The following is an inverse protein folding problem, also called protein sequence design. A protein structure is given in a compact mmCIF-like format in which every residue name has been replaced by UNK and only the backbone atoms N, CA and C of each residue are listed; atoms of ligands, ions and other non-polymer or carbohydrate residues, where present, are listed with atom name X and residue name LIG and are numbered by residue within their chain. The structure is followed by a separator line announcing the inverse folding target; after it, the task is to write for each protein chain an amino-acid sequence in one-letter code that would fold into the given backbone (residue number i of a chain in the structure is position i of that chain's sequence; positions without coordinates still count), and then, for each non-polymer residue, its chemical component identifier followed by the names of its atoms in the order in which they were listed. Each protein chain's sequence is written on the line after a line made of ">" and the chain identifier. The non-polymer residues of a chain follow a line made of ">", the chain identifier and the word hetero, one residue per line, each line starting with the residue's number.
data_IF_581979726799
#
_entry.id   IF_581979726799
#
_cell.length_a   1.000
_cell.length_b   1.000
_cell.length_c   1.000
_cell.angle_alpha   90.00
_cell.angle_beta   90.00
_cell.angle_gamma   90.00
#
_symmetry.space_group_name_H-M   'P 1'
#
loop_
_entity.id
_entity.type
_entity.pdbx_description
1 polymer ?
#
# COMPACT_ATOMS: atom_id res chain seq x y z
N UNK A 1 13.64 -11.89 16.20
CA UNK A 1 14.11 -12.53 15.26
C UNK A 1 15.07 -13.59 15.91
N UNK A 2 13.93 -14.40 15.54
CA UNK A 2 14.45 -15.89 16.32
C UNK A 2 15.46 -16.73 15.41
N UNK A 3 15.67 -16.34 14.57
CA UNK A 3 16.11 -17.03 12.99
C UNK A 3 18.00 -16.56 12.79
N UNK A 4 18.30 -15.88 13.43
CA UNK A 4 19.37 -14.80 13.25
C UNK A 4 20.64 -15.68 13.93
N UNK A 5 21.70 -15.81 13.56
CA UNK A 5 23.08 -15.99 14.60
C UNK A 5 22.91 -15.00 15.54
N UNK A 6 22.68 -13.81 15.07
CA UNK A 6 22.67 -12.63 15.73
C UNK A 6 21.94 -12.40 17.21
N UNK A 7 20.73 -13.80 17.13
CA UNK A 7 19.36 -13.54 18.04
C UNK A 7 20.30 -13.86 19.73
N UNK A 8 20.99 -14.31 19.57
CA UNK A 8 22.13 -15.13 21.00
C UNK A 8 22.70 -14.13 21.46
N UNK A 9 22.87 -13.10 20.66
CA UNK A 9 23.77 -11.70 20.53
C UNK A 9 22.97 -11.05 22.42
N UNK A 10 24.04 -10.95 23.22
CA UNK A 10 22.56 -9.69 24.44
C UNK A 10 22.72 -9.01 23.83
N UNK A 11 23.32 -8.05 23.21
CA UNK A 11 23.43 -6.50 23.06
C UNK A 11 21.95 -6.04 22.49
N UNK A 12 21.35 -7.27 21.12
CA UNK A 12 20.65 -7.36 20.47
C UNK A 12 19.26 -8.33 20.95
N UNK A 13 19.49 -8.34 22.02
CA UNK A 13 18.37 -8.57 22.94
C UNK A 13 16.65 -7.66 23.02
N UNK A 14 16.06 -8.28 22.94
CA UNK A 14 14.67 -7.27 22.84
C UNK A 14 14.32 -6.34 24.11
N UNK A 15 14.92 -7.00 25.15
CA UNK A 15 15.05 -6.19 26.73
C UNK A 15 16.09 -5.06 26.58
N UNK A 16 16.82 -5.20 25.62
CA UNK A 16 18.03 -3.59 25.56
C UNK A 16 17.43 -2.47 24.19
N UNK A 17 17.11 -3.44 22.92
CA UNK A 17 17.16 -2.72 21.88
C UNK A 17 15.73 -2.26 22.29
N UNK A 18 14.56 -2.31 22.91
CA UNK A 18 13.45 -1.89 22.98
C UNK A 18 13.05 -0.77 23.50
N UNK A 19 13.46 -1.01 24.48
CA UNK A 19 13.60 0.73 25.49
C UNK A 19 14.51 1.73 24.84
N UNK A 20 15.31 1.44 24.29
CA UNK A 20 16.68 2.51 23.07
C UNK A 20 15.32 2.76 21.91
N UNK A 21 14.66 2.11 21.38
CA UNK A 21 14.16 2.42 20.19
C UNK A 21 12.90 3.26 20.37
N UNK A 22 11.83 3.51 22.10
CA UNK A 22 10.81 3.42 22.41
C UNK A 22 11.26 4.75 22.72
N UNK A 23 12.96 5.25 22.92
CA UNK A 23 13.23 6.55 23.29
C UNK A 23 13.17 7.62 22.21
N UNK A 24 13.55 6.62 21.22
CA UNK A 24 13.94 7.02 19.97
C UNK A 24 12.58 7.87 19.18
N UNK A 25 11.95 7.02 19.64
CA UNK A 25 10.33 7.03 18.76
C UNK A 25 10.06 8.87 19.58
N UNK A 26 9.72 8.74 20.78
CA UNK A 26 9.75 9.74 21.83
C UNK A 26 10.66 10.71 21.43
N UNK A 27 11.77 10.90 21.00
CA UNK A 27 12.02 12.00 20.62
C UNK A 27 11.89 12.89 19.62
N UNK A 28 11.65 11.82 17.97
CA UNK A 28 10.86 12.13 17.12
C UNK A 28 10.10 12.86 16.85
N UNK A 29 8.39 12.21 18.21
CA UNK A 29 7.07 12.79 17.88
C UNK A 29 7.51 14.12 19.37
N UNK A 30 8.38 14.33 19.64
CA UNK A 30 8.53 15.51 20.29
C UNK A 30 8.79 16.51 19.27
N UNK A 31 8.91 16.45 18.28
CA UNK A 31 9.34 17.39 17.08
C UNK A 31 7.99 17.57 16.50
N UNK A 32 7.26 16.94 17.22
CA UNK A 32 5.54 17.03 16.25
C UNK A 32 5.25 18.24 15.61
N UNK A 33 4.78 18.87 14.89
CA UNK A 33 3.88 20.06 14.51
C UNK A 33 5.38 21.09 14.48
N UNK A 34 6.16 20.92 14.53
CA UNK A 34 7.63 22.22 14.10
C UNK A 34 8.23 20.84 12.71
N UNK A 35 8.86 20.39 13.18
CA UNK A 35 9.18 19.45 11.79
C UNK A 35 8.93 18.66 11.30
N UNK A 36 8.22 17.07 11.95
CA UNK A 36 7.41 16.65 11.16
C UNK A 36 5.58 16.95 11.94
N UNK A 37 4.64 15.96 10.94
CA UNK A 37 3.54 15.63 11.47
C UNK A 37 2.97 14.76 10.41
N UNK A 38 1.89 14.05 11.39
CA UNK A 38 0.93 13.38 10.10
C UNK A 38 -0.12 14.70 9.02
N UNK A 39 -0.14 14.37 7.99
CA UNK A 39 -0.56 15.23 6.90
C UNK A 39 -1.83 14.64 7.30
N UNK A 40 -2.77 15.45 7.13
CA UNK A 40 -4.44 16.04 7.41
C UNK A 40 -4.79 14.57 6.22
N UNK A 41 -4.62 14.86 5.24
CA UNK A 41 -5.23 14.03 4.20
C UNK A 41 -4.26 13.20 3.72
N UNK A 42 -4.51 11.99 3.73
CA UNK A 42 -3.45 10.59 3.47
C UNK A 42 -3.13 10.93 1.81
N UNK A 43 -3.75 11.08 0.49
CA UNK A 43 -3.46 11.48 -0.40
C UNK A 43 -2.27 12.49 -0.47
N UNK A 44 -2.79 13.69 0.38
CA UNK A 44 -1.53 14.54 0.07
C UNK A 44 0.26 14.29 0.55
N UNK A 45 0.34 13.58 0.57
CA UNK A 45 1.52 12.77 1.75
C UNK A 45 2.27 12.62 0.12
N UNK A 46 1.40 12.08 -0.93
CA UNK A 46 2.10 10.92 -2.11
C UNK A 46 1.67 12.19 -3.35
N UNK A 47 1.06 13.34 -3.22
CA UNK A 47 1.35 14.25 -3.90
C UNK A 47 2.77 15.53 -4.10
N UNK A 48 2.57 15.42 -2.57
CA UNK A 48 4.02 16.35 -2.51
C UNK A 48 5.21 15.47 -2.74
N UNK A 49 4.94 14.07 -2.36
CA UNK A 49 6.42 13.12 -3.21
C UNK A 49 6.31 13.34 -4.38
N UNK A 50 5.48 13.43 -5.49
CA UNK A 50 5.50 13.11 -6.33
C UNK A 50 5.71 14.89 -7.22
N UNK A 51 5.58 16.01 -6.44
CA UNK A 51 5.70 17.40 -6.62
C UNK A 51 7.38 17.84 -6.41
N UNK A 52 7.68 16.91 -5.24
CA UNK A 52 9.07 16.90 -5.18
C UNK A 52 8.85 18.23 -3.89
N UNK A 53 7.74 17.74 -3.41
CA UNK A 53 7.70 19.28 -2.23
C UNK A 53 8.24 18.59 -0.86
N UNK A 54 9.66 19.13 -0.67
CA UNK A 54 9.91 18.64 0.75
C UNK A 54 10.36 20.17 1.31
N UNK A 55 9.61 19.79 2.80
CA UNK A 55 9.32 20.92 3.69
C UNK A 55 9.59 20.76 5.46
N UNK A 56 9.74 21.40 6.07
CA UNK A 56 9.54 21.39 7.60
C UNK A 56 8.04 21.04 7.74
N UNK A 57 7.74 20.43 8.58
CA UNK A 57 6.29 19.62 9.21
C UNK A 57 5.79 18.61 8.11
N UNK A 58 6.17 18.50 6.95
CA UNK A 58 5.84 17.70 6.41
C UNK A 58 5.99 15.82 7.05
N UNK A 59 5.02 15.09 6.33
CA UNK A 59 5.09 13.48 7.22
C UNK A 59 6.33 12.72 6.45
N UNK A 60 7.16 12.91 5.26
CA UNK A 60 8.22 12.75 5.17
C UNK A 60 10.18 12.64 6.34
N UNK A 61 9.90 12.09 6.74
CA UNK A 61 11.41 11.45 7.62
C UNK A 61 12.41 11.45 6.46
N UNK A 62 12.53 10.41 5.79
CA UNK A 62 14.09 10.15 4.76
C UNK A 62 13.61 9.38 3.62
N UNK A 63 14.05 10.10 2.85
CA UNK A 63 13.92 9.85 1.29
C UNK A 63 15.27 9.86 0.50
N UNK A 64 15.21 8.40 -0.19
CA UNK A 64 16.44 8.49 -1.32
C UNK A 64 16.21 9.29 -2.26
N UNK A 65 16.98 10.57 -2.77
CA UNK A 65 16.95 11.40 -3.84
C UNK A 65 16.93 10.82 -5.16
N UNK A 66 16.03 11.35 -6.12
CA UNK A 66 16.36 11.00 -7.75
C UNK A 66 17.00 12.18 -8.30
N UNK A 67 16.78 12.09 -9.19
CA UNK A 67 17.51 13.01 -10.03
C UNK A 67 16.69 13.55 -10.99
N UNK A 68 15.30 14.82 -11.32
CA UNK A 68 14.39 14.87 -11.71
C UNK A 68 14.31 16.24 -13.31
N UNK A 69 15.56 16.38 -13.00
CA UNK A 69 16.09 17.64 -13.95
C UNK A 69 17.69 17.24 -15.00
N UNK A 70 17.79 17.57 -16.34
CA UNK A 70 16.47 17.47 -16.99
C UNK A 70 16.28 16.13 -17.87
N UNK A 71 17.51 15.07 -17.11
CA UNK A 71 17.70 13.67 -17.53
C UNK A 71 17.42 12.92 -16.01
N UNK A 72 15.82 12.70 -15.62
CA UNK A 72 15.25 11.95 -14.47
C UNK A 72 15.82 10.40 -14.60
N UNK A 73 15.83 10.68 -13.11
CA UNK A 73 16.30 8.88 -12.63
C UNK A 73 15.64 8.39 -11.69
N UNK A 74 15.46 7.23 -11.80
CA UNK A 74 14.61 6.59 -10.96
C UNK A 74 13.36 5.90 -11.58
N UNK A 75 12.49 4.66 -11.54
CA UNK A 75 11.60 4.51 -11.96
C UNK A 75 10.05 3.70 -11.18
N UNK A 76 9.77 4.57 -10.24
CA UNK A 76 8.95 4.60 -9.01
C UNK A 76 7.73 4.63 -9.59
N UNK A 77 6.93 5.47 -10.01
CA UNK A 77 5.93 5.19 -11.07
C UNK A 77 5.58 4.31 -12.12
N UNK A 78 6.81 3.78 -12.72
CA UNK A 78 7.02 3.17 -13.81
C UNK A 78 6.37 1.64 -12.88
N UNK A 79 7.16 1.14 -12.14
CA UNK A 79 7.24 -0.25 -11.20
C UNK A 79 6.51 -0.17 -10.13
N UNK A 80 5.79 0.75 -9.34
CA UNK A 80 4.92 0.99 -8.31
C UNK A 80 4.04 1.83 -8.35
N UNK A 81 3.14 2.37 -9.46
CA UNK A 81 2.58 3.77 -9.46
C UNK A 81 1.51 3.01 -10.25
N UNK A 82 0.56 3.88 -11.06
CA UNK A 82 -0.49 3.60 -11.58
C UNK A 82 -0.50 3.90 -13.04
N UNK A 83 -0.65 2.54 -13.95
CA UNK A 83 -0.29 2.71 -15.35
C UNK A 83 -1.31 3.43 -16.31
N UNK A 84 -0.15 3.96 -17.11
CA UNK A 84 -0.94 4.64 -18.36
C UNK A 84 -0.57 4.40 -19.25
N UNK A 85 -1.64 3.57 -20.53
CA UNK A 85 -1.22 2.84 -21.88
C UNK A 85 -0.71 3.86 -22.81
N UNK A 86 -1.32 5.24 -23.05
CA UNK A 86 -0.79 5.54 -23.97
C UNK A 86 -0.37 6.82 -23.42
N UNK A 87 1.15 7.67 -23.67
CA UNK A 87 1.38 8.63 -23.72
C UNK A 87 0.45 10.52 -23.99
N UNK A 88 0.50 11.07 -23.13
CA UNK A 88 -0.65 12.01 -23.88
C UNK A 88 -0.13 13.23 -22.92
N UNK A 89 -0.12 14.25 -23.47
CA UNK A 89 0.40 15.94 -23.23
C UNK A 89 -0.57 16.29 -21.72
N UNK A 90 -2.24 15.89 -22.03
CA UNK A 90 -2.82 16.64 -20.98
C UNK A 90 -2.50 15.82 -19.82
N UNK A 91 -1.99 14.74 -19.54
CA UNK A 91 -1.96 14.22 -18.14
C UNK A 91 -0.50 14.21 -17.47
N UNK A 92 0.34 14.58 -18.91
CA UNK A 92 1.84 14.87 -18.67
C UNK A 92 2.85 13.78 -18.30
N UNK A 93 3.07 13.13 -19.21
CA UNK A 93 3.35 11.30 -19.30
C UNK A 93 3.39 11.06 -20.31
N UNK A 94 4.93 9.72 -20.57
CA UNK A 94 4.64 8.78 -21.66
C UNK A 94 4.10 7.23 -21.07
N UNK A 95 3.72 6.75 -22.07
CA UNK A 95 3.12 5.49 -21.38
C UNK A 95 4.34 4.73 -20.95
N UNK A 96 3.67 4.19 -19.71
CA UNK A 96 4.36 3.32 -19.02
C UNK A 96 3.67 3.29 -17.44
N UNK A 97 4.08 2.38 -16.41
CA UNK A 97 3.74 2.18 -15.20
C UNK A 97 2.71 0.96 -15.02
N UNK A 98 2.76 0.65 -13.87
CA UNK A 98 2.06 -0.70 -13.29
C UNK A 98 2.41 -1.79 -12.75
N UNK A 99 4.01 -1.93 -13.01
CA UNK A 99 4.72 -3.03 -12.97
C UNK A 99 4.41 -4.12 -11.89
N UNK A 100 3.80 -3.32 -10.76
CA UNK A 100 3.36 -4.19 -9.67
C UNK A 100 2.44 -3.58 -8.59
N UNK A 101 1.20 -3.99 -8.15
CA UNK A 101 0.49 -4.21 -7.51
C UNK A 101 -0.15 -4.42 -6.51
N UNK A 102 -1.05 -4.04 -5.81
CA UNK A 102 -1.81 -4.96 -4.74
C UNK A 102 -2.99 -6.27 -4.99
N UNK A 103 -2.34 -7.38 -4.22
CA UNK A 103 -3.18 -8.38 -4.50
C UNK A 103 -5.01 -8.07 -4.05
N UNK A 104 -5.79 -8.18 -4.92
CA UNK A 104 -6.97 -8.25 -5.49
C UNK A 104 -7.62 -8.12 -3.94
N UNK A 105 -7.51 -9.21 -3.00
CA UNK A 105 -8.30 -9.44 -1.76
C UNK A 105 -7.69 -7.93 -1.02
N UNK A 106 -6.68 -7.51 -0.89
CA UNK A 106 -6.25 -6.11 -0.43
C UNK A 106 -7.31 -5.16 -0.14
N UNK A 107 -7.57 -4.63 -1.39
CA UNK A 107 -8.66 -3.46 -1.47
C UNK A 107 -10.04 -4.19 -0.63
N UNK A 108 -10.47 -5.56 -0.14
CA UNK A 108 -11.50 -5.72 0.73
C UNK A 108 -10.98 -5.33 2.31
N UNK A 109 -9.88 -6.01 2.47
CA UNK A 109 -9.62 -5.48 3.83
C UNK A 109 -9.48 -4.46 4.32
N UNK A 110 -9.53 -2.95 3.44
CA UNK A 110 -10.04 -1.72 3.77
C UNK A 110 -11.83 -1.80 4.13
N UNK A 111 -11.78 -0.77 5.69
CA UNK A 111 -13.11 -0.70 5.43
C UNK A 111 -13.46 0.40 4.23
N UNK A 112 -15.16 -0.36 3.98
CA UNK A 112 -15.10 0.67 2.70
C UNK A 112 -15.19 2.41 2.71
N UNK A 113 -15.30 2.90 4.33
CA UNK A 113 -15.00 4.14 4.65
C UNK A 113 -13.71 4.77 5.14
N UNK A 114 -12.36 3.80 4.46
CA UNK A 114 -11.03 3.86 5.20
C UNK A 114 -10.86 4.99 3.62
N UNK A 115 -10.34 6.39 3.95
CA UNK A 115 -9.84 7.19 2.36
C UNK A 115 -8.48 6.76 2.17
N UNK A 116 -7.93 5.36 2.54
CA UNK A 116 -6.50 5.40 2.38
C UNK A 116 -7.11 4.14 1.45
N UNK A 117 -8.17 3.50 1.15
CA UNK A 117 -7.74 2.45 0.50
C UNK A 117 -8.60 2.73 -1.44
N UNK A 118 -8.63 3.66 -2.00
CA UNK A 118 -8.94 4.35 -3.22
C UNK A 118 -7.82 4.92 -3.36
N UNK A 119 -7.25 5.87 -2.43
CA UNK A 119 -5.66 5.92 -2.98
C UNK A 119 -4.64 5.01 -2.93
N UNK A 120 -4.93 4.18 -2.15
CA UNK A 120 -3.66 2.88 -2.77
C UNK A 120 -4.26 1.85 -3.14
N UNK A 121 -4.99 1.34 -3.54
CA UNK A 121 -5.50 0.38 -4.49
C UNK A 121 -6.35 0.82 -5.59
N UNK A 122 -6.09 0.82 -6.82
CA UNK A 122 -6.28 1.69 -7.92
C UNK A 122 -7.07 0.27 -8.79
N UNK A 123 -8.01 0.22 -9.23
CA UNK A 123 -8.96 -1.19 -10.32
C UNK A 123 -9.01 -0.65 -12.02
N UNK A 124 -8.23 0.35 -12.15
CA UNK A 124 -8.76 1.26 -13.45
C UNK A 124 -6.83 1.23 -13.69
N UNK A 125 -6.93 1.96 -14.75
CA UNK A 125 -5.80 2.39 -15.76
C UNK A 125 -5.96 3.70 -16.31
N UNK A 126 -5.16 4.53 -16.90
CA UNK A 126 -5.87 5.67 -17.31
C UNK A 126 -4.59 5.33 -18.87
N UNK A 127 -5.82 5.56 -19.81
CA UNK A 127 -5.46 5.96 -21.33
C UNK A 127 -5.79 7.16 -22.32
N UNK A 128 -4.84 7.72 -22.60
CA UNK A 128 -5.06 9.62 -22.76
C UNK A 128 -6.06 10.50 -21.55
N UNK A 129 -5.81 9.96 -20.44
CA UNK A 129 -6.61 10.49 -19.48
C UNK A 129 -7.53 10.05 -19.34
N UNK A 130 -8.24 9.06 -19.87
CA UNK A 130 -9.62 8.55 -19.29
C UNK A 130 -9.25 7.53 -18.46
N UNK A 131 -9.98 6.59 -17.38
CA UNK A 131 -9.90 5.88 -16.27
C UNK A 131 -10.74 4.77 -17.20
N UNK A 132 -9.50 3.57 -17.30
CA UNK A 132 -10.13 2.76 -17.83
C UNK A 132 -10.39 1.09 -17.22
N UNK A 133 -11.13 0.82 -16.56
CA UNK A 133 -11.44 -0.29 -15.81
C UNK A 133 -10.97 -1.24 -15.81
N UNK A 134 -9.71 -2.21 -14.98
CA UNK A 134 -9.08 -3.70 -15.24
C UNK A 134 -10.12 -4.76 -15.01
N UNK A 135 -9.58 -5.75 -14.65
CA UNK A 135 -10.15 -6.93 -14.29
C UNK A 135 -9.60 -6.97 -13.24
N UNK A 136 -10.18 -7.91 -12.44
CA UNK A 136 -10.41 -7.96 -11.06
C UNK A 136 -8.84 -8.62 -10.29
N UNK A 137 -8.02 -9.15 -11.52
CA UNK A 137 -6.31 -9.54 -11.31
C UNK A 137 -5.75 -8.55 -11.41
N UNK A 138 -5.90 -7.09 -12.06
CA UNK A 138 -4.99 -6.19 -12.38
C UNK A 138 -5.03 -4.77 -11.50
N UNK A 139 -4.67 -5.50 -10.20
CA UNK A 139 -4.64 -3.69 -9.69
C UNK A 139 -3.70 -3.15 -9.77
N UNK A 140 -3.49 -1.61 -9.53
CA UNK A 140 -2.31 -0.47 -9.39
C UNK A 140 -2.41 -0.20 -7.96
N UNK A 141 -1.17 0.18 -7.83
CA UNK A 141 -0.80 1.01 -6.42
C UNK A 141 -1.30 2.76 -7.32
N UNK A 142 -1.36 3.21 -6.05
CA UNK A 142 -1.96 4.25 -6.86
C UNK A 142 -1.75 5.57 -5.57
N UNK A 143 -0.53 5.17 -4.93
CA UNK A 143 0.03 6.14 -4.27
C UNK A 143 0.93 7.33 -5.18
N UNK A 144 1.62 6.59 -6.17
CA UNK A 144 2.23 7.01 -6.92
C UNK A 144 2.15 7.58 -8.16
N UNK A 145 1.36 8.71 -9.50
CA UNK A 145 0.75 8.97 -10.42
C UNK A 145 1.12 9.92 -11.17
N UNK A 146 1.57 9.76 -12.42
CA UNK A 146 2.06 10.81 -12.92
C UNK A 146 1.08 12.17 -13.67
N UNK A 147 -0.06 11.82 -12.78
CA UNK A 147 -1.11 12.77 -13.35
C UNK A 147 -0.88 14.07 -11.88
N UNK A 148 0.00 13.73 -11.34
CA UNK A 148 -0.08 14.47 -9.64
C UNK A 148 1.59 15.12 -10.10
N UNK A 149 2.22 14.79 -10.79
CA UNK A 149 3.11 15.30 -11.07
C UNK A 149 3.21 17.30 -11.17
N UNK A 150 4.00 17.87 -11.10
CA UNK A 150 4.41 19.33 -11.47
C UNK A 150 5.46 19.64 -12.83
N UNK A 151 5.64 18.46 -13.20
CA UNK A 151 6.38 18.57 -14.64
C UNK A 151 6.20 17.40 -15.45
N UNK A 152 6.61 17.24 -16.83
CA UNK A 152 6.72 16.56 -17.79
C UNK A 152 7.81 15.75 -17.75
N UNK A 153 7.08 14.15 -18.07
CA UNK A 153 7.80 13.35 -17.80
C UNK A 153 7.93 12.49 -19.73
N UNK A 154 9.14 12.64 -20.01
CA UNK A 154 9.40 12.26 -21.58
C UNK A 154 9.69 11.06 -21.48
N UNK A 155 10.57 10.09 -20.66
CA UNK A 155 10.96 8.59 -20.72
C UNK A 155 9.79 7.73 -18.88
N UNK A 156 10.54 6.67 -18.84
CA UNK A 156 10.24 5.88 -17.88
C UNK A 156 10.82 5.80 -16.74
N UNK A 157 11.90 7.03 -16.52
CA UNK A 157 12.16 7.79 -15.73
C UNK A 157 12.09 8.39 -14.82
N UNK A 158 11.37 8.54 -13.68
CA UNK A 158 10.36 9.88 -13.00
C UNK A 158 10.76 10.55 -12.22
N UNK A 159 11.82 10.45 -11.85
CA UNK A 159 12.90 11.36 -10.82
C UNK A 159 12.14 11.42 -9.31
N UNK A 160 10.86 10.89 -9.29
CA UNK A 160 10.37 10.88 -7.54
C UNK A 160 11.12 10.43 -6.51
N UNK A 161 11.63 10.85 -5.83
CA UNK A 161 12.05 10.34 -4.56
C UNK A 161 11.88 8.68 -3.91
N UNK A 162 12.58 8.10 -3.63
CA UNK A 162 11.89 7.24 -2.87
C UNK A 162 11.66 7.57 -1.86
N UNK A 163 10.34 7.73 -0.79
CA UNK A 163 10.37 7.52 0.47
C UNK A 163 10.82 6.56 0.81
N UNK A 164 11.16 6.29 2.06
CA UNK A 164 11.96 5.30 2.96
C UNK A 164 11.65 5.33 4.42
N UNK A 165 11.68 6.12 5.08
CA UNK A 165 10.11 6.41 6.04
C UNK A 165 9.77 7.86 6.38
N UNK A 166 8.58 7.58 7.22
CA UNK A 166 7.25 8.51 7.17
C UNK A 166 6.74 8.87 8.56
N UNK A 167 6.37 9.84 9.21
CA UNK A 167 6.43 9.97 10.08
C UNK A 167 5.16 8.94 11.01
N UNK A 168 4.13 8.34 10.23
CA UNK A 168 3.69 7.52 10.35
C UNK A 168 4.31 6.02 10.90
N UNK A 169 4.95 5.84 10.39
CA UNK A 169 5.68 4.93 10.99
C UNK A 169 6.70 5.21 12.11
N UNK A 170 6.79 5.90 12.60
CA UNK A 170 7.37 6.67 14.15
C UNK A 170 6.54 6.26 15.05
N UNK A 171 4.87 6.61 14.53
CA UNK A 171 3.86 6.41 15.18
C UNK A 171 3.51 4.79 15.62
N UNK A 172 3.51 4.27 14.29
CA UNK A 172 3.12 3.09 14.55
C UNK A 172 4.28 1.85 15.41
N UNK A 173 5.53 2.52 14.89
CA UNK A 173 6.50 1.57 15.84
C UNK A 173 6.35 2.23 17.25
N UNK A 174 6.51 3.26 17.84
CA UNK A 174 5.69 3.84 19.36
C UNK A 174 4.82 2.47 19.45
N UNK A 175 3.42 2.63 18.92
CA UNK A 175 2.72 1.51 18.95
C UNK A 175 2.83 0.32 19.73
N UNK A 176 3.80 -0.36 18.83
CA UNK A 176 4.26 -1.95 18.95
C UNK A 176 5.22 -1.57 20.36
N UNK A 177 6.10 -0.79 20.38
CA UNK A 177 7.35 -0.53 21.50
C UNK A 177 6.32 -0.69 22.44
N UNK A 178 5.45 0.14 22.97
CA UNK A 178 4.70 0.42 23.66
C UNK A 178 3.84 -0.88 24.45
N UNK A 179 2.91 -1.41 23.11
CA UNK A 179 2.24 -2.62 23.55
C UNK A 179 3.56 -3.40 24.17
N UNK A 180 4.43 -3.84 23.65
CA UNK A 180 5.57 -4.92 23.91
C UNK A 180 5.77 -4.65 25.46
N UNK A 181 6.30 -3.03 25.50
CA UNK A 181 6.99 -2.61 27.20
C UNK A 181 5.88 -2.81 28.25
N UNK A 182 4.86 -1.58 27.63
CA UNK A 182 4.08 -1.10 28.77
C UNK A 182 2.69 -1.91 28.58
N UNK A 183 2.16 -2.27 28.26
CA UNK A 183 1.13 -2.75 27.14
C UNK A 183 -0.16 -2.73 26.16
N UNK A 184 -1.07 -3.08 25.83
CA UNK A 184 -1.81 -3.03 24.80
C UNK A 184 -2.63 -1.94 25.44
N UNK A 185 -3.24 -0.99 26.65
CA UNK A 185 -3.74 0.28 26.88
C UNK A 185 -2.62 1.65 26.52
N UNK A 186 -1.24 0.92 26.44
CA UNK A 186 0.05 1.95 26.40
C UNK A 186 -0.02 2.43 24.88
N UNK A 187 -0.39 1.30 24.07
CA UNK A 187 -0.81 1.38 22.50
C UNK A 187 -1.52 1.99 22.13
N UNK A 188 -2.53 2.12 22.88
CA UNK A 188 -3.89 2.40 22.13
C UNK A 188 -4.26 3.75 21.71
N UNK A 189 -3.34 4.98 22.28
CA UNK A 189 -3.36 6.18 21.56
C UNK A 189 -2.44 6.40 20.10
N UNK A 190 -1.71 5.71 19.96
CA UNK A 190 -0.88 6.01 18.66
C UNK A 190 -1.49 4.99 17.40
N UNK A 191 -2.29 3.96 17.78
CA UNK A 191 -3.43 3.13 17.06
C UNK A 191 -4.27 3.84 16.82
N UNK A 192 -4.57 4.56 17.78
CA UNK A 192 -5.52 5.87 17.21
C UNK A 192 -5.88 6.88 16.45
N UNK A 193 -4.62 7.25 16.56
CA UNK A 193 -3.87 8.19 15.64
C UNK A 193 -4.01 8.49 14.28
N UNK A 194 -3.74 7.22 13.92
CA UNK A 194 -3.11 6.84 12.29
C UNK A 194 -5.15 6.36 12.07
N UNK A 195 -5.48 5.87 12.64
CA UNK A 195 -6.72 5.53 12.39
C UNK A 195 -7.87 6.53 12.19
N UNK A 196 -7.90 7.80 13.04
CA UNK A 196 -8.38 9.34 13.12
C UNK A 196 -8.18 9.54 11.51
N UNK A 197 -7.12 9.63 11.09
CA UNK A 197 -6.38 10.25 10.31
C UNK A 197 -7.29 9.58 8.78
N UNK A 198 -7.42 7.93 8.95
CA UNK A 198 -7.80 7.36 7.99
C UNK A 198 -9.06 7.29 7.64
N UNK A 199 -10.04 7.82 8.43
CA UNK A 199 -11.93 7.90 8.88
C UNK A 199 -11.65 9.40 8.81
N UNK A 200 -13.40 9.86 8.48
CA UNK A 200 -14.17 10.82 8.55
C UNK A 200 -14.52 11.23 10.01
N UNK A 201 -14.35 12.13 10.83
CA UNK A 201 -14.66 12.58 11.92
C UNK A 201 -16.01 11.69 12.60
N UNK A 202 -17.64 11.76 11.92
CA UNK A 202 -18.51 11.28 11.36
C UNK A 202 -18.39 9.50 11.75
N UNK A 203 -17.51 8.99 11.47
CA UNK A 203 -17.38 7.56 11.57
C UNK A 203 -16.36 7.06 12.89
N UNK A 204 -15.66 8.07 13.58
CA UNK A 204 -14.96 7.86 14.31
C UNK A 204 -15.60 6.78 15.42
N UNK A 205 -16.42 7.17 15.95
CA UNK A 205 -17.62 6.44 17.11
C UNK A 205 -16.82 4.47 16.92
N UNK A 206 -17.30 4.34 15.33
CA UNK A 206 -17.54 2.97 14.93
C UNK A 206 -15.92 2.24 14.20
N UNK A 207 -15.48 2.91 13.64
CA UNK A 207 -13.73 2.77 12.90
C UNK A 207 -12.97 2.82 13.38
N UNK A 208 -12.93 3.48 14.78
CA UNK A 208 -11.67 4.01 15.53
C UNK A 208 -12.04 3.92 17.23
N UNK A 209 -12.84 4.98 17.58
CA UNK A 209 -12.83 3.80 19.05
C UNK A 209 -13.50 3.05 19.43
N UNK A 210 -14.63 2.07 18.50
CA UNK A 210 -14.82 0.72 19.29
C UNK A 210 -14.32 -0.23 18.74
N UNK A 211 -12.95 0.01 17.44
CA UNK A 211 -11.86 -0.89 17.28
C UNK A 211 -11.18 -0.89 18.20
N UNK A 212 -10.43 0.36 18.52
CA UNK A 212 -9.53 0.48 19.49
C UNK A 212 -9.35 0.12 20.85
N UNK A 213 -11.32 0.11 20.94
CA UNK A 213 -11.75 -0.37 22.85
C UNK A 213 -11.33 -1.96 22.80
N UNK A 214 -11.67 -2.56 21.70
CA UNK A 214 -11.67 -3.70 21.19
C UNK A 214 -10.22 -4.79 21.71
N UNK A 215 -9.60 -3.83 21.17
CA UNK A 215 -8.00 -4.32 21.60
C UNK A 215 -7.02 -3.99 22.44
N UNK A 216 -7.45 -3.10 22.85
CA UNK A 216 -6.77 -2.39 24.14
C UNK A 216 -6.51 -3.01 25.14
N UNK A 217 -7.62 -3.95 26.04
CA UNK A 217 -7.00 -4.69 26.88
C UNK A 217 -6.47 -6.46 26.59
N UNK A 218 -6.10 -6.73 25.19
CA UNK A 218 -4.64 -7.54 25.26
C UNK A 218 -3.68 -7.25 24.44
N UNK A 219 -2.90 -8.22 24.76
CA UNK A 219 -1.16 -7.51 23.86
C UNK A 219 -1.45 -8.18 22.65
N UNK A 220 -1.76 -9.68 22.52
CA UNK A 220 -1.88 -10.11 20.82
C UNK A 220 -2.87 -9.41 20.24
N UNK A 221 -4.02 -8.65 21.02
CA UNK A 221 -5.24 -8.65 19.85
C UNK A 221 -4.58 -7.44 19.46
N UNK A 222 -3.81 -6.22 20.23
CA UNK A 222 -3.38 -4.84 20.19
C UNK A 222 -2.00 -5.43 18.82
N UNK A 223 -1.03 -6.43 19.08
CA UNK A 223 -0.37 -6.63 18.02
C UNK A 223 -0.93 -6.99 16.95
N UNK A 224 -1.83 -8.09 16.55
CA UNK A 224 -2.51 -8.13 15.67
C UNK A 224 -3.11 -6.95 14.99
N UNK A 225 -3.82 -5.85 15.49
CA UNK A 225 -4.06 -5.01 15.11
C UNK A 225 -3.26 -3.74 14.34
N UNK A 226 -1.92 -3.88 15.22
CA UNK A 226 -1.06 -2.94 14.75
C UNK A 226 -0.31 -3.48 13.20
N UNK A 227 -0.12 -5.30 13.06
CA UNK A 227 -0.03 -5.45 12.25
C UNK A 227 -1.17 -5.30 11.01
N UNK A 228 -1.66 -5.26 10.94
CA UNK A 228 -2.76 -5.22 10.29
C UNK A 228 -2.98 -3.34 9.47
N UNK A 229 -3.14 -2.43 10.73
CA UNK A 229 -2.92 -1.03 10.49
C UNK A 229 -1.43 -0.87 10.08
N UNK A 230 -0.36 -1.00 9.99
CA UNK A 230 0.63 -1.27 9.06
C UNK A 230 0.71 -2.01 7.52
N UNK A 231 -0.15 -3.23 7.59
CA UNK A 231 -0.34 -3.18 5.95
C UNK A 231 -1.25 -2.21 5.33
N UNK A 232 -2.53 -1.65 5.92
CA UNK A 232 -3.16 -0.81 5.65
C UNK A 232 -2.46 0.94 4.96
N UNK A 233 -1.70 0.86 6.25
CA UNK A 233 -0.83 1.93 6.13
C UNK A 233 0.31 2.25 5.26
N UNK A 234 1.03 1.23 5.02
CA UNK A 234 1.94 1.33 4.12
C UNK A 234 1.99 0.46 2.65
N UNK A 235 0.77 -0.05 2.91
CA UNK A 235 0.80 -0.84 1.18
C UNK A 235 1.21 -0.74 -0.01
N UNK A 236 2.17 -0.67 -0.66
CA UNK A 236 2.61 0.08 -1.68
C UNK A 236 4.08 0.65 -1.75
N UNK A 237 4.34 0.67 -0.23
CA UNK A 237 5.74 1.21 0.57
C UNK A 237 6.85 0.98 0.65
N UNK A 238 6.71 -0.65 0.59
CA UNK A 238 7.90 -1.59 0.43
C UNK A 238 8.58 -1.71 1.98
N UNK A 239 7.66 -1.62 3.04
CA UNK A 239 8.23 -2.07 4.47
C UNK A 239 7.66 -3.34 5.13
N UNK A 240 6.13 -4.05 4.21
CA UNK A 240 5.75 -4.88 4.63
C UNK A 240 6.48 -6.37 4.73
N UNK A 241 7.54 -6.53 3.72
CA UNK A 241 8.15 -7.61 3.56
C UNK A 241 8.94 -8.03 4.99
N UNK A 242 9.73 -6.58 5.29
CA UNK A 242 10.70 -6.62 6.08
C UNK A 242 9.99 -6.44 7.88
N UNK A 243 8.95 -5.81 7.41
CA UNK A 243 7.79 -6.37 8.86
C UNK A 243 7.46 -7.95 9.22
N UNK A 244 7.00 -8.51 8.02
CA UNK A 244 6.64 -9.56 8.40
C UNK A 244 8.22 -10.78 8.62
N UNK A 245 9.29 -10.40 8.40
CA UNK A 245 10.20 -11.47 8.28
C UNK A 245 10.81 -10.59 9.84
N UNK A 246 10.74 -9.42 10.40
CA UNK A 246 10.87 -9.17 11.65
C UNK A 246 10.05 -9.74 12.92
N UNK A 247 9.12 -9.82 12.31
CA UNK A 247 8.08 -10.16 13.00
C UNK A 247 7.58 -11.97 13.14
N UNK A 248 8.32 -12.56 12.26
CA UNK A 248 8.32 -13.71 11.79
C UNK A 248 7.21 -14.66 11.57
N UNK A 249 6.32 -13.48 10.79
CA UNK A 249 4.82 -13.47 9.98
C UNK A 249 5.24 -13.79 8.61
N UNK A 250 6.26 -14.02 7.67
CA UNK A 250 5.98 -14.05 6.40
C UNK A 250 5.51 -15.15 5.87
N UNK A 251 5.52 -16.26 6.12
CA UNK A 251 4.94 -17.74 6.07
C UNK A 251 3.23 -17.75 6.06
N UNK A 252 3.20 -17.19 7.53
CA UNK A 252 1.31 -17.36 8.27
C UNK A 252 0.58 -15.82 6.90
N UNK A 253 0.90 -14.88 6.88
CA UNK A 253 0.55 -14.06 5.60
C UNK A 253 0.71 -14.15 4.64
N UNK A 254 2.04 -14.63 4.23
CA UNK A 254 1.43 -15.31 2.31
C UNK A 254 0.60 -16.54 2.26
N UNK A 255 0.21 -17.94 3.61
CA UNK A 255 -0.59 -18.75 3.37
C UNK A 255 -2.23 -17.92 3.68
N UNK A 256 -2.49 -17.42 4.57
CA UNK A 256 -3.48 -16.27 4.52
C UNK A 256 -3.83 -15.46 3.51
N UNK A 257 -2.91 -15.10 2.77
CA UNK A 257 -3.03 -14.13 1.47
C UNK A 257 -3.57 -15.35 0.27
N UNK A 258 -2.66 -16.20 0.27
CA UNK A 258 -3.35 -17.31 -0.51
C UNK A 258 -5.19 -17.58 -0.25
N UNK A 259 -5.22 -18.13 0.79
CA UNK A 259 -6.49 -18.40 1.48
C UNK A 259 -7.81 -17.25 1.46
N UNK A 260 -7.27 -15.94 1.13
CA UNK A 260 -8.17 -14.99 1.01
C UNK A 260 -7.99 -14.91 -0.32
N UNK A 261 -7.33 -15.02 -1.25
CA UNK A 261 -7.41 -15.08 -2.96
C UNK A 261 -8.63 -16.07 -2.99
N UNK A 262 -8.43 -17.58 -2.58
CA UNK A 262 -9.44 -18.39 -2.88
C UNK A 262 -10.91 -18.04 -2.52
N UNK A 263 -11.40 -17.59 -1.10
CA UNK A 263 -12.56 -16.85 -0.58
C UNK A 263 -12.82 -16.12 -1.63
N UNK A 264 -12.20 -14.95 -1.52
CA UNK A 264 -12.43 -13.90 -2.58
C UNK A 264 -13.16 -14.31 -3.94
N UNK A 265 -12.35 -15.26 -4.64
CA UNK A 265 -12.80 -15.90 -5.97
C UNK A 265 -14.24 -16.58 -6.12
N UNK A 266 -14.58 -17.27 -4.87
CA UNK A 266 -15.60 -18.20 -4.70
C UNK A 266 -16.81 -17.75 -3.67
N UNK A 267 -16.38 -16.52 -3.64
CA UNK A 267 -17.47 -15.30 -2.55
C UNK A 267 -17.46 -15.63 -1.45
N UNK A 268 -16.88 -16.50 -0.77
CA UNK A 268 -16.78 -16.77 0.82
C UNK A 268 -16.45 -16.69 1.55
N UNK A 269 -16.90 -16.61 3.09
CA UNK A 269 -16.77 -15.94 4.41
C UNK A 269 -16.67 -14.83 3.95
N UNK A 270 -15.65 -13.90 4.54
CA UNK A 270 -15.59 -12.17 4.31
C UNK A 270 -16.12 -11.24 3.26
N UNK A 271 -16.01 -12.75 2.19
CA UNK A 271 -16.85 -11.95 0.80
C UNK A 271 -17.58 -12.74 0.52
N UNK A 272 -18.45 -12.78 0.94
CA UNK A 272 -19.97 -13.55 0.78
C UNK A 272 -20.71 -12.58 0.31
N UNK A 273 -20.92 -11.36 0.73
CA UNK A 273 -21.65 -10.23 0.60
C UNK A 273 -21.40 -9.61 -0.70
N UNK A 274 -20.01 -9.81 -0.80
CA UNK A 274 -20.01 -8.92 -2.50
C UNK A 274 -20.94 -9.73 -3.76
N UNK A 275 -20.89 -8.24 -4.37
CA UNK A 275 -22.09 -8.96 -5.85
C UNK A 275 -21.52 -10.03 -6.64
N UNK A 276 -20.37 -9.62 -6.65
CA UNK A 276 -19.37 -10.46 -8.08
C UNK A 276 -19.93 -9.65 -9.34
N UNK A 277 -20.84 -9.07 -9.03
CA UNK A 277 -20.81 -7.84 -10.92
C UNK A 277 -20.22 -6.89 -10.34
N UNK A 278 -19.26 -6.04 -11.43
CA UNK A 278 -19.50 -4.35 -11.64
C UNK A 278 -19.85 -3.78 -12.32
N UNK A 279 -20.21 -2.81 -11.78
CA UNK A 279 -21.08 -1.67 -13.03
C UNK A 279 -20.11 -0.19 -13.10
N UNK A 280 -20.18 0.45 -13.98
CA UNK A 280 -19.51 1.55 -13.66
C UNK A 280 -20.38 2.96 -14.78
N UNK A 281 -19.96 3.96 -14.30
CA UNK A 281 -19.90 4.97 -15.32
C UNK A 281 -18.84 6.21 -15.43
N UNK A 282 -19.31 6.74 -16.17
CA UNK A 282 -17.55 8.07 -16.48
C UNK A 282 -18.68 9.37 -15.62
N UNK A 283 -17.40 10.18 -15.58
CA UNK A 283 -17.75 11.74 -14.72
C UNK A 283 -16.71 12.33 -15.02
N UNK A 284 -16.76 13.41 -15.51
CA UNK A 284 -15.48 14.45 -15.52
C UNK A 284 -14.91 14.17 -14.56
N UNK A 285 -13.55 14.64 -15.10
CA UNK A 285 -12.07 14.50 -13.84
C UNK A 285 -11.39 15.74 -14.07
N UNK A 286 -11.23 16.41 -12.93
CA UNK A 286 -10.43 17.38 -12.99
C UNK A 286 -8.74 17.02 -12.45
N UNK A 287 -7.60 17.62 -12.95
CA UNK A 287 -6.35 17.19 -12.71
C UNK A 287 -6.10 19.15 -12.43
N UNK A 288 -4.69 18.77 -11.93
CA UNK A 288 -3.91 20.33 -11.61
C UNK A 288 -2.29 19.90 -12.35
N UNK A 289 -2.32 20.42 -13.19
CA UNK A 289 -0.85 20.46 -13.38
C UNK A 289 -0.51 22.36 -13.40
N UNK A 290 1.11 21.97 -13.02
CA UNK A 290 2.28 23.81 -12.38
C UNK A 290 0.89 24.73 -12.12
N UNK A 291 0.22 24.51 -11.23
CA UNK A 291 -1.25 24.82 -10.25
C UNK A 291 -1.78 25.02 -11.46
N UNK A 292 -2.55 24.78 -12.27
CA UNK A 292 -3.58 25.00 -13.60
C UNK A 292 -4.39 24.13 -13.16
N UNK A 293 -5.85 24.10 -13.13
CA UNK A 293 -6.71 23.30 -13.17
C UNK A 293 -7.58 22.74 -14.27
N UNK A 294 -7.58 22.08 -15.16
CA UNK A 294 -8.08 21.14 -15.84
C UNK A 294 -9.67 20.20 -15.89
N UNK A 295 -10.54 20.13 -16.75
CA UNK A 295 -11.21 19.28 -17.03
C UNK A 295 -11.29 18.22 -18.10
N UNK A 296 -11.15 16.92 -18.35
CA UNK A 296 -11.73 16.06 -19.25
C UNK A 296 -12.53 15.27 -18.79
N UNK A 297 -13.46 15.33 -19.56
CA UNK A 297 -15.40 15.46 -19.65
C UNK A 297 -14.94 13.57 -19.93
N UNK A 298 -15.87 13.08 -19.41
CA UNK A 298 -16.57 11.67 -19.03
C UNK A 298 -14.83 10.41 -19.21
N UNK A 299 -14.08 10.81 -17.81
CA UNK A 299 -12.67 10.35 -17.72
C UNK A 299 -12.39 9.87 -16.91
N UNK A 300 -13.13 9.95 -15.20
CA UNK A 300 -13.37 9.07 -14.40
C UNK A 300 -14.29 8.19 -14.04
N UNK A 301 -13.62 7.20 -13.63
CA UNK A 301 -14.67 5.87 -13.01
C UNK A 301 -15.56 6.25 -12.34
N UNK A 302 -16.45 6.20 -12.02
CA UNK A 302 -17.19 5.73 -10.86
C UNK A 302 -17.97 4.08 -10.74
N UNK A 303 -17.40 3.84 -9.58
CA UNK A 303 -18.08 2.19 -9.86
C UNK A 303 -19.06 1.81 -8.98
N UNK A 304 -19.70 0.79 -9.29
CA UNK A 304 -20.90 0.47 -8.22
C UNK A 304 -20.30 -1.60 -7.95
N UNK A 305 -20.17 -1.84 -7.16
CA UNK A 305 -20.67 -3.02 -6.88
C UNK A 305 -18.98 -3.75 -6.19
N UNK A 306 -18.37 -2.73 -5.56
CA UNK A 306 -16.90 -2.71 -4.83
C UNK A 306 -17.69 -3.35 -3.52
N UNK A 307 -18.61 -2.27 -2.95
CA UNK A 307 -18.68 -2.46 -1.83
C UNK A 307 -19.71 -3.45 -1.16
N UNK A 308 -19.43 -3.80 -0.16
CA UNK A 308 -20.94 -4.70 0.29
C UNK A 308 -22.07 -4.87 0.45
N UNK A 309 -22.30 -2.99 0.28
CA UNK A 309 -24.02 -3.00 0.53
C UNK A 309 -24.35 -2.58 -1.21
N UNK A 310 -23.90 -2.86 -1.90
CA UNK A 310 -23.24 -3.03 -3.26
C UNK A 310 -24.14 -4.30 -3.81
N UNK A 311 -25.63 -4.26 -3.75
CA UNK A 311 -25.99 -5.72 -4.33
C UNK A 311 -25.98 -5.40 -5.92
N UNK A 312 -26.35 -6.97 -6.03
CA UNK A 312 -26.55 -7.06 -7.98
C UNK A 312 -27.93 -6.48 -8.67
N UNK A 313 -27.68 -5.20 -8.48
CA UNK A 313 -28.92 -4.49 -9.04
C UNK A 313 -28.08 -3.51 -9.93
N UNK A 314 -28.48 -3.81 -11.36
CA UNK A 314 -27.98 -2.84 -12.06
C UNK A 314 -28.90 -1.34 -12.37
N UNK A 315 -27.61 -0.51 -11.38
CA UNK A 315 -28.34 0.92 -11.33
C UNK A 315 -28.19 2.04 -12.64
N UNK A 316 -29.55 2.65 -12.51
CA UNK A 316 -29.84 3.36 -13.69
C UNK A 316 -28.35 4.28 -13.61
N UNK A 317 -27.95 4.68 -14.95
CA UNK A 317 -27.09 4.98 -15.68
C UNK A 317 -25.47 4.58 -15.59
N UNK A 318 -25.55 2.76 -15.28
CA UNK A 318 -24.10 2.44 -15.23
C UNK A 318 -24.26 1.62 -16.27
N UNK A 319 -23.08 0.95 -16.90
CA UNK A 319 -22.73 0.00 -17.71
C UNK A 319 -22.06 -1.10 -16.96
N UNK A 320 -22.68 -2.70 -17.52
CA UNK A 320 -21.86 -3.76 -16.72
C UNK A 320 -20.67 -3.92 -17.03
N UNK A 321 -19.54 -3.92 -16.15
CA UNK A 321 -18.42 -4.46 -16.79
C UNK A 321 -18.03 -5.76 -18.03
N UNK A 322 -18.05 -6.15 -18.21
CA UNK A 322 -17.23 -6.54 -19.76
C UNK A 322 -16.15 -7.40 -20.51
N UNK A 323 -15.38 -8.25 -20.16
CA UNK A 323 -13.93 -8.52 -20.63
C UNK A 323 -14.01 -8.20 -22.04
N UNK A 324 -12.07 -8.07 -22.07
CA UNK A 324 -11.48 -8.03 -23.40
C UNK A 324 -12.60 -8.70 -24.32
N UNK A 325 -13.06 -9.71 -24.63
CA UNK A 325 -13.95 -10.49 -25.74
C UNK A 325 -15.71 -9.38 -25.97
N UNK A 326 -15.64 -8.21 -24.92
CA UNK A 326 -16.95 -7.71 -24.92
C UNK A 326 -18.36 -8.22 -24.33
N UNK A 327 -17.54 -9.67 -23.42
CA UNK A 327 -18.82 -10.56 -22.91
C UNK A 327 -19.10 -9.92 -21.27
N UNK A 328 -20.36 -9.47 -21.09
CA UNK A 328 -20.73 -9.23 -19.98
C UNK A 328 -20.10 -10.62 -19.06
N UNK A 329 -19.54 -10.51 -18.02
CA UNK A 329 -19.09 -11.44 -17.10
C UNK A 329 -18.54 -10.92 -15.25
N UNK A 330 -19.25 -12.17 -14.95
CA UNK A 330 -19.03 -11.99 -13.62
C UNK A 330 -17.32 -11.14 -13.50
N UNK A 331 -17.33 -10.16 -12.40
CA UNK A 331 -16.22 -9.42 -11.88
C UNK A 331 -15.13 -10.07 -11.28
N UNK A 332 -15.96 -10.70 -10.63
CA UNK A 332 -15.16 -11.46 -9.58
C UNK A 332 -15.37 -13.24 -9.25
N UNK A 333 -14.57 -13.98 -10.47
CA UNK A 333 -14.95 -15.56 -10.66
C UNK A 333 -13.82 -15.89 -11.03
N UNK A 334 -13.73 -17.21 -11.08
CA UNK A 334 -12.48 -18.12 -11.60
C UNK A 334 -11.68 -17.67 -12.78
N UNK A 335 -12.44 -17.33 -13.59
CA UNK A 335 -12.07 -17.23 -14.71
C UNK A 335 -11.28 -16.05 -14.90
N UNK A 336 -11.24 -14.90 -13.75
CA UNK A 336 -10.49 -14.30 -13.59
C UNK A 336 -8.91 -14.36 -12.48
N UNK A 337 -9.34 -14.62 -11.49
CA UNK A 337 -8.60 -15.32 -10.73
C UNK A 337 -8.65 -16.92 -10.36
N UNK A 338 -7.67 -17.29 -11.41
CA UNK A 338 -6.93 -18.18 -11.99
C UNK A 338 -6.47 -18.55 -10.40
N UNK A 339 -6.25 -20.40 -10.53
CA UNK A 339 -5.29 -20.82 -9.80
C UNK A 339 -3.81 -20.67 -9.63
N UNK A 340 -3.24 -20.40 -11.08
CA UNK A 340 -1.94 -20.10 -10.99
C UNK A 340 -1.41 -18.95 -10.52
N UNK A 341 -2.55 -17.84 -10.91
CA UNK A 341 -1.86 -16.22 -9.85
C UNK A 341 -2.41 -16.27 -8.84
N UNK A 342 -2.71 -17.35 -8.13
CA UNK A 342 -3.40 -17.19 -6.47
C UNK A 342 -2.13 -18.46 -5.98
N UNK A 343 -1.65 -19.44 -6.65
CA UNK A 343 -0.29 -19.89 -6.31
C UNK A 343 0.77 -19.48 -6.70
N UNK A 344 1.09 -18.36 -7.12
CA UNK A 344 2.23 -17.78 -7.71
C UNK A 344 2.14 -16.56 -6.63
N UNK A 345 1.40 -16.19 -5.44
CA UNK A 345 1.88 -15.79 -4.36
C UNK A 345 3.34 -15.91 -4.06
N UNK A 346 3.30 -17.26 -3.59
CA UNK A 346 4.80 -18.09 -3.56
C UNK A 346 4.71 -19.30 -4.12
N UNK A 347 5.94 -19.30 -4.74
CA UNK A 347 5.95 -20.73 -5.26
C UNK A 347 7.06 -21.37 -4.58
N UNK A 348 8.10 -21.18 -3.70
CA UNK A 348 8.94 -21.75 -2.97
C UNK A 348 8.51 -21.34 -1.31
N UNK A 349 9.27 -22.29 -0.84
CA UNK A 349 9.53 -22.16 1.00
C UNK A 349 9.59 -20.50 1.33
N UNK A 350 8.71 -19.81 1.78
CA UNK A 350 9.17 -18.01 2.04
C UNK A 350 10.04 -17.74 2.87
N UNK A 351 10.02 -18.95 4.26
CA UNK A 351 11.18 -18.78 4.94
C UNK A 351 12.06 -18.98 4.41
N UNK A 352 12.53 -19.93 3.69
CA UNK A 352 13.88 -20.10 3.43
C UNK A 352 14.54 -18.92 2.20
N UNK A 353 13.16 -18.55 1.43
CA UNK A 353 13.68 -17.71 -0.05
C UNK A 353 13.96 -16.03 0.71
N UNK A 354 13.80 -16.03 2.15
CA UNK A 354 12.61 -14.05 2.64
C UNK A 354 14.34 -13.57 2.25
N UNK A 355 15.10 -13.90 1.94
CA UNK A 355 16.29 -12.99 2.06
C UNK A 355 16.77 -13.04 0.93
N UNK A 356 17.71 -11.58 0.08
CA UNK A 356 17.85 -12.09 -1.46
C UNK A 356 19.37 -12.86 -1.14
N UNK A 357 19.77 -13.71 -2.74
CA UNK A 357 20.87 -14.62 -2.75
C UNK A 357 22.06 -12.45 -2.95
N UNK A 358 23.00 -12.96 -2.62
CA UNK A 358 24.69 -12.11 -3.02
C UNK A 358 24.42 -12.17 -4.01
N UNK A 359 24.64 -11.72 -4.81
CA UNK A 359 25.16 -11.47 -6.17
C UNK A 359 26.16 -11.99 -6.72
N UNK A 360 26.24 -12.60 -7.99
CA UNK A 360 27.55 -13.78 -8.26
C UNK A 360 28.92 -13.12 -8.47
N UNK A 361 28.39 -11.74 -8.53
CA UNK A 361 29.67 -10.33 -9.12
C UNK A 361 30.28 -10.54 -7.91
N UNK A 362 29.42 -10.11 -6.45
CA UNK A 362 30.48 -9.86 -5.25
C UNK A 362 30.66 -11.26 -4.78
N UNK A 363 30.13 -12.48 -4.80
CA UNK A 363 30.98 -13.49 -4.48
C UNK A 363 32.34 -13.77 -5.29
N UNK A 364 32.37 -13.43 -6.55
CA UNK A 364 34.03 -13.60 -7.05
C UNK A 364 34.51 -12.69 -6.46
N UNK A 365 33.91 -11.15 -6.23
CA UNK A 365 35.06 -10.43 -5.66
C UNK A 365 35.40 -10.77 -4.19
N UNK A 366 34.98 -11.72 -3.37
CA UNK A 366 35.18 -11.30 -2.38
C UNK A 366 34.59 -12.71 -1.58
N UNK A 367 36.27 -13.60 -1.58
CA UNK A 367 36.08 -15.46 -1.24
C UNK A 367 35.33 -15.51 -0.20
N UNK A 368 35.17 -14.28 0.89
CA UNK A 368 34.63 -14.62 1.90
C UNK A 368 33.10 -14.97 2.25
N UNK A 369 32.68 -14.32 1.20
CA UNK A 369 30.94 -14.18 0.72
C UNK A 369 30.63 -15.83 0.15
N UNK A 370 29.72 -16.03 1.02
CA UNK A 370 28.67 -17.66 0.63
C UNK A 370 27.14 -17.15 0.98
N UNK A 371 25.94 -17.51 -0.01
CA UNK A 371 25.19 -17.46 -0.15
C UNK A 371 24.90 -19.11 0.77
N UNK A 372 23.96 -18.69 1.59
CA UNK A 372 22.68 -20.12 2.26
C UNK A 372 22.81 -20.68 0.37
N UNK A 373 23.08 -22.34 1.22
CA UNK A 373 23.34 -23.41 0.31
C UNK A 373 22.08 -23.70 -0.69
N UNK A 374 20.87 -23.00 -0.18
CA UNK A 374 19.72 -23.43 -1.04
C UNK A 374 19.25 -22.22 -2.74
N UNK A 375 20.78 -21.75 -2.74
CA UNK A 375 20.79 -20.64 -3.72
C UNK A 375 21.52 -20.89 -4.69
N UNK A 376 22.29 -22.00 -3.95
CA UNK A 376 23.78 -22.91 -5.38
C UNK A 376 22.81 -23.48 -6.28
#
# INVERSE_FOLDING_TARGET
>A
DGNSSLSSDPELAKSVLYPIALQACKDVMAEEGKYVALKTNFEDIFIDNCRDIIKAGSESLWEIPYNNEPTARGRQVYTFGLRHETADVIVNYKQSGGQAGPTPFFFFDYSQKDKRRDVTCVPYKLNKGVQELNSIDKWYFGKLRYEWMNRYIESTDDGINKQYMRYADIVLMRAELENELNGPASAAPYLKQIRQRAFDQADWNTEVDQYVAAVQGNKDAMFDAIVQERALEFCGEFVRKADLIRWNLLKTKLDEAKAKMYRLRDLQGEYAELSGHLYYKMEDYTWTRNGASNTIEDCSLVTYGLNRDEQNINPAGYTEYTNSSGETKTWISSSQLKDEKIEAIYAQEPVKYMYWPIFQVNLNANPELKNYSWYN
#
